data_IF_633896844657
#
_entry.id   IF_633896844657
#
_cell.length_a   1.000
_cell.length_b   1.000
_cell.length_c   1.000
_cell.angle_alpha   90.00
_cell.angle_beta   90.00
_cell.angle_gamma   90.00
#
_symmetry.space_group_name_H-M   'P 1'
#
loop_
_entity.id
_entity.type
_entity.pdbx_description
1 polymer ?
#
# COMPACT_ATOMS: atom_id res chain seq x y z
N UNK A 1 24.86 -4.43 -20.86
CA UNK A 1 24.81 -5.21 -22.20
C UNK A 1 22.90 -5.28 -22.24
N UNK A 2 21.96 -4.39 -22.78
CA UNK A 2 20.89 -4.51 -23.31
C UNK A 2 20.70 -5.04 -24.31
N UNK A 3 21.61 -6.09 -25.25
CA UNK A 3 21.60 -7.30 -26.08
C UNK A 3 20.33 -7.77 -26.38
N UNK A 4 20.05 -8.39 -25.46
CA UNK A 4 18.29 -8.81 -25.56
C UNK A 4 16.72 -8.10 -25.31
N UNK A 5 17.21 -7.08 -24.78
CA UNK A 5 16.12 -5.85 -24.95
C UNK A 5 16.45 -4.63 -26.26
N UNK A 6 15.61 -5.00 -26.97
CA UNK A 6 15.98 -4.13 -28.23
C UNK A 6 15.23 -2.88 -28.37
N UNK A 7 13.91 -2.61 -27.66
CA UNK A 7 12.92 -1.83 -27.70
C UNK A 7 12.85 -0.79 -25.96
N UNK A 8 13.28 -0.01 -25.98
CA UNK A 8 12.88 0.29 -24.91
C UNK A 8 13.15 1.83 -25.21
N UNK A 9 12.99 2.93 -24.05
CA UNK A 9 12.48 4.47 -24.42
C UNK A 9 13.02 5.30 -23.17
N UNK A 10 13.96 6.00 -23.44
CA UNK A 10 14.09 6.73 -21.77
C UNK A 10 13.21 8.56 -21.85
N UNK A 11 12.88 9.01 -21.10
CA UNK A 11 12.11 10.05 -20.90
C UNK A 11 13.00 10.84 -19.77
N UNK A 12 13.48 11.95 -20.34
CA UNK A 12 13.74 13.28 -18.97
C UNK A 12 12.52 13.33 -17.67
N UNK A 13 12.58 12.74 -16.51
CA UNK A 13 11.36 12.83 -15.73
C UNK A 13 12.04 14.08 -14.35
N UNK A 14 11.32 14.92 -14.14
CA UNK A 14 12.28 15.52 -12.69
C UNK A 14 13.92 15.91 -12.65
N UNK A 15 14.46 15.71 -11.92
CA UNK A 15 15.77 16.00 -11.77
C UNK A 15 16.38 14.28 -12.28
N UNK A 16 15.58 13.54 -13.03
CA UNK A 16 16.63 12.55 -13.76
C UNK A 16 15.76 12.10 -15.22
N UNK A 17 15.87 10.60 -15.32
CA UNK A 17 15.67 10.17 -16.41
C UNK A 17 14.22 9.08 -15.65
N UNK A 18 13.56 8.28 -17.08
CA UNK A 18 12.49 7.11 -16.73
C UNK A 18 13.20 6.55 -17.84
N UNK A 19 13.29 5.09 -18.15
CA UNK A 19 13.80 4.20 -18.35
C UNK A 19 12.45 3.21 -19.07
N UNK A 20 11.92 3.80 -19.87
CA UNK A 20 10.54 2.63 -20.88
C UNK A 20 10.59 1.28 -21.01
N UNK A 21 9.76 0.43 -20.64
CA UNK A 21 10.15 -1.01 -21.11
C UNK A 21 9.54 -1.70 -22.12
N UNK A 22 9.40 -2.33 -23.10
CA UNK A 22 8.55 -2.87 -23.64
C UNK A 22 7.35 -3.63 -22.91
N UNK A 23 6.17 -3.42 -23.41
CA UNK A 23 5.10 -4.72 -22.89
C UNK A 23 5.62 -5.89 -23.06
N UNK A 24 5.20 -7.06 -22.05
CA UNK A 24 5.43 -8.33 -22.04
C UNK A 24 4.88 -8.91 -23.21
N UNK A 25 3.38 -8.55 -23.31
CA UNK A 25 1.98 -9.23 -24.54
C UNK A 25 3.13 -9.16 -25.71
N UNK A 26 3.92 -7.58 -25.86
CA UNK A 26 4.34 -6.93 -27.04
C UNK A 26 5.60 -6.52 -26.82
N UNK A 27 7.07 -7.47 -27.06
CA UNK A 27 7.94 -6.41 -26.89
C UNK A 27 8.76 -5.86 -28.17
N UNK A 28 7.71 -5.46 -29.43
CA UNK A 28 8.15 -4.51 -29.61
C UNK A 28 7.39 -3.11 -29.47
N UNK A 29 6.84 -3.07 -28.81
CA UNK A 29 5.97 -1.97 -28.34
C UNK A 29 5.66 -1.60 -26.94
N UNK A 30 6.59 0.05 -26.32
CA UNK A 30 7.01 0.62 -25.76
C UNK A 30 5.54 1.79 -25.20
N UNK A 31 4.91 1.12 -24.12
CA UNK A 31 4.04 1.66 -23.71
C UNK A 31 4.12 3.20 -23.62
N UNK A 32 3.41 4.19 -23.58
CA UNK A 32 3.40 5.73 -23.34
C UNK A 32 3.97 5.67 -21.77
N UNK A 33 4.39 6.98 -21.55
CA UNK A 33 4.78 7.16 -20.10
C UNK A 33 2.89 7.65 -19.24
N UNK A 34 3.02 6.80 -18.34
CA UNK A 34 1.90 7.07 -17.39
C UNK A 34 2.49 7.70 -16.00
N UNK A 35 1.92 9.43 -15.86
CA UNK A 35 2.77 9.93 -14.52
C UNK A 35 2.19 9.34 -13.13
N UNK A 36 2.72 8.80 -12.46
CA UNK A 36 2.10 8.39 -10.93
C UNK A 36 2.82 9.61 -9.91
N UNK A 37 2.24 10.43 -10.06
CA UNK A 37 2.94 11.68 -8.84
C UNK A 37 3.36 11.38 -7.97
N UNK A 38 1.66 10.49 -7.19
CA UNK A 38 2.05 10.13 -5.77
C UNK A 38 2.82 9.10 -5.19
N UNK A 39 3.29 8.57 -6.34
CA UNK A 39 4.12 7.33 -5.81
C UNK A 39 5.53 8.30 -6.00
N UNK A 40 6.15 9.05 -7.33
CA UNK A 40 7.24 9.77 -7.07
C UNK A 40 7.30 10.56 -5.94
N UNK A 41 6.25 11.60 -5.48
CA UNK A 41 6.82 12.59 -4.07
C UNK A 41 6.66 11.31 -3.04
N UNK A 42 6.51 9.95 -2.83
CA UNK A 42 6.78 9.34 -1.68
C UNK A 42 7.91 8.56 -1.80
N UNK A 43 8.70 8.59 -3.10
CA UNK A 43 9.67 7.83 -3.26
C UNK A 43 10.88 9.05 -2.63
N UNK A 44 10.66 9.95 -2.97
CA UNK A 44 11.39 11.33 -2.75
C UNK A 44 11.75 11.97 -1.49
N UNK A 45 10.23 12.21 -0.95
CA UNK A 45 10.35 12.31 0.78
C UNK A 45 10.92 11.16 1.25
N UNK A 46 10.75 9.93 1.08
CA UNK A 46 11.51 8.98 1.74
C UNK A 46 13.02 8.79 1.56
N UNK A 47 13.55 9.09 0.39
CA UNK A 47 14.99 9.63 0.23
C UNK A 47 15.62 10.85 0.93
N UNK A 48 14.89 11.79 1.17
CA UNK A 48 15.19 12.95 1.87
C UNK A 48 15.22 13.01 2.81
N UNK A 49 14.39 11.96 3.46
CA UNK A 49 14.09 11.51 4.76
C UNK A 49 15.51 10.79 5.60
N UNK A 50 15.75 9.89 4.60
CA UNK A 50 17.32 9.35 4.94
C UNK A 50 18.39 10.41 4.73
N UNK A 51 18.22 11.33 3.94
CA UNK A 51 19.65 12.21 4.79
C UNK A 51 19.16 12.93 5.70
N UNK A 52 18.23 13.29 5.74
CA UNK A 52 17.97 14.02 6.68
C UNK A 52 18.28 13.12 8.25
N UNK A 53 18.39 12.11 8.08
CA UNK A 53 18.59 10.99 9.50
C UNK A 53 20.07 10.74 9.11
N UNK A 54 20.78 10.87 8.14
CA UNK A 54 22.51 10.64 7.67
C UNK A 54 22.35 9.25 7.18
N UNK A 55 21.12 8.53 7.15
CA UNK A 55 21.24 6.93 6.35
C UNK A 55 20.59 6.93 5.11
N UNK A 56 22.06 7.10 4.13
CA UNK A 56 21.67 7.00 2.96
C UNK A 56 21.72 5.93 2.30
N UNK A 57 22.92 5.36 2.49
CA UNK A 57 23.32 3.76 2.12
C UNK A 57 23.33 2.71 3.44
N UNK A 58 23.28 1.49 2.52
CA UNK A 58 23.68 0.20 4.00
C UNK A 58 24.85 0.31 4.59
N UNK A 59 25.49 1.21 4.21
CA UNK A 59 27.15 1.34 4.76
C UNK A 59 26.78 2.45 6.29
N UNK A 60 25.78 3.17 5.96
CA UNK A 60 25.57 4.37 7.06
C UNK A 60 24.98 3.74 7.93
N UNK A 61 24.07 2.63 7.67
CA UNK A 61 23.30 1.82 8.44
C UNK A 61 24.06 0.69 9.47
N UNK A 62 24.77 0.53 8.47
CA UNK A 62 26.23 -0.47 9.40
C UNK A 62 26.39 0.16 10.20
N UNK A 63 27.14 1.76 10.00
CA UNK A 63 28.06 2.41 10.87
C UNK A 63 27.60 2.73 11.91
N UNK A 64 25.70 2.82 11.72
CA UNK A 64 25.12 3.33 13.00
C UNK A 64 24.65 1.94 14.16
N UNK A 65 24.56 0.78 13.72
CA UNK A 65 24.62 -0.81 14.27
C UNK A 65 26.26 -0.77 15.08
N UNK A 66 27.43 -0.26 14.25
CA UNK A 66 28.32 -0.24 15.06
C UNK A 66 28.79 0.83 16.11
N UNK A 67 28.11 1.78 15.76
CA UNK A 67 28.31 2.96 17.03
C UNK A 67 27.14 2.00 18.33
N UNK A 68 26.43 1.56 18.11
CA UNK A 68 25.38 1.20 19.26
C UNK A 68 23.95 2.31 19.27
N UNK A 69 23.92 2.69 17.82
CA UNK A 69 22.49 3.70 17.54
C UNK A 69 21.68 3.23 17.75
N UNK A 70 21.27 1.94 16.91
CA UNK A 70 20.31 1.35 16.16
C UNK A 70 19.14 1.38 17.03
N UNK A 71 19.30 0.99 18.25
CA UNK A 71 17.83 1.45 19.40
C UNK A 71 17.23 2.74 19.15
N UNK A 72 17.71 4.03 18.95
CA UNK A 72 17.38 5.03 18.83
C UNK A 72 16.65 5.39 17.73
N UNK A 73 17.47 4.87 16.43
CA UNK A 73 17.15 4.96 15.16
C UNK A 73 15.87 4.52 14.78
N UNK A 74 15.75 3.43 15.31
CA UNK A 74 14.34 2.59 15.29
C UNK A 74 13.32 3.71 15.91
N UNK A 75 13.40 4.31 17.22
CA UNK A 75 12.63 4.92 17.89
C UNK A 75 12.20 6.25 16.98
N UNK A 76 13.01 6.33 16.21
CA UNK A 76 13.03 7.57 15.20
C UNK A 76 12.12 7.16 13.74
N UNK A 77 12.17 6.31 13.74
CA UNK A 77 11.88 5.46 12.58
C UNK A 77 10.31 5.69 12.88
N UNK A 78 9.72 5.03 13.85
CA UNK A 78 8.63 4.46 14.33
C UNK A 78 7.82 5.88 14.47
N UNK A 79 8.54 6.83 15.29
CA UNK A 79 7.55 8.35 15.67
C UNK A 79 7.29 9.15 14.47
N UNK A 80 8.59 9.07 13.40
CA UNK A 80 7.80 9.19 12.01
C UNK A 80 6.79 8.56 11.74
N UNK A 81 6.71 7.56 11.34
CA UNK A 81 5.40 6.82 10.72
C UNK A 81 4.42 6.93 11.76
N UNK A 82 4.46 7.36 12.67
CA UNK A 82 3.22 7.80 13.90
C UNK A 82 3.15 8.96 13.14
N UNK A 83 3.96 10.01 13.34
CA UNK A 83 3.05 11.37 12.72
C UNK A 83 2.53 11.03 11.64
N UNK A 84 3.08 10.35 10.46
CA UNK A 84 2.61 10.35 9.03
C UNK A 84 0.96 9.88 8.70
N UNK A 85 0.84 8.81 9.83
CA UNK A 85 -0.17 8.42 10.12
C UNK A 85 -1.29 9.41 10.54
N UNK A 86 -0.94 10.07 11.99
CA UNK A 86 -1.89 10.76 12.03
C UNK A 86 -2.36 12.15 11.29
N UNK A 87 -1.07 12.63 10.21
CA UNK A 87 -1.49 13.56 9.19
C UNK A 87 -2.58 12.82 8.56
N UNK A 88 -2.37 11.60 8.11
CA UNK A 88 -3.18 10.50 6.78
C UNK A 88 -4.78 10.99 7.81
N UNK A 89 -4.81 10.61 8.83
CA UNK A 89 -6.30 10.79 9.58
C UNK A 89 -6.42 11.68 9.81
N UNK A 90 -6.07 13.32 10.21
CA UNK A 90 -5.94 14.50 10.19
C UNK A 90 -7.02 14.79 8.79
N UNK A 91 -6.58 14.29 7.56
CA UNK A 91 -6.49 14.77 6.38
C UNK A 91 -8.16 14.08 6.71
N UNK A 92 -8.38 12.51 6.94
CA UNK A 92 -9.65 12.08 6.18
C UNK A 92 -10.56 12.85 7.20
N UNK A 93 -10.77 13.07 8.56
CA UNK A 93 -10.99 14.33 9.32
C UNK A 93 -11.70 15.34 8.29
N UNK A 94 -10.76 16.03 8.34
CA UNK A 94 -10.88 17.15 7.61
C UNK A 94 -11.62 17.56 6.34
N UNK A 95 -11.38 15.97 5.45
CA UNK A 95 -12.24 16.15 4.17
C UNK A 95 -13.84 16.18 4.34
N UNK A 96 -14.37 15.30 6.36
CA UNK A 96 -15.51 15.38 6.08
C UNK A 96 -16.28 14.24 5.40
N UNK A 97 -17.22 13.49 5.95
CA UNK A 97 -18.43 12.92 5.57
C UNK A 97 -17.85 11.62 4.76
N UNK A 98 -16.39 11.03 5.24
CA UNK A 98 -15.80 10.11 4.43
C UNK A 98 -16.15 8.89 5.69
N UNK A 99 -16.74 7.87 4.97
CA UNK A 99 -17.61 6.68 5.58
C UNK A 99 -16.57 5.13 5.53
N UNK A 100 -15.86 5.28 4.39
CA UNK A 100 -15.25 4.34 3.68
C UNK A 100 -13.42 4.85 3.50
N UNK A 101 -12.45 4.07 4.30
CA UNK A 101 -11.22 4.05 3.51
C UNK A 101 -10.44 2.81 3.01
N UNK A 102 -10.35 2.99 2.04
CA UNK A 102 -10.15 1.73 1.05
C UNK A 102 -8.10 1.93 1.29
N UNK A 103 -7.94 0.59 1.97
CA UNK A 103 -6.15 0.18 1.84
C UNK A 103 -5.55 -1.10 1.02
N UNK A 104 -5.44 -0.38 0.30
CA UNK A 104 -4.66 -1.12 -0.73
C UNK A 104 -2.98 -0.90 -0.98
N UNK A 105 -2.30 -2.33 -1.23
CA UNK A 105 -1.32 -2.54 -1.42
C UNK A 105 -1.15 -4.25 -1.31
N UNK A 106 0.12 -4.73 -1.72
CA UNK A 106 0.49 -5.76 -1.93
C UNK A 106 0.68 -6.91 -1.26
N UNK A 107 0.63 -7.77 -1.29
CA UNK A 107 0.59 -9.50 -0.13
C UNK A 107 2.33 -8.98 0.98
N UNK A 108 1.55 -8.85 2.09
CA UNK A 108 3.15 -8.82 3.09
C UNK A 108 3.64 -6.81 3.21
N UNK A 109 2.68 -6.26 2.63
CA UNK A 109 3.27 -4.75 2.69
C UNK A 109 2.47 -4.06 3.96
N UNK A 110 1.97 -5.05 5.02
CA UNK A 110 1.71 -4.40 6.32
C UNK A 110 0.28 -3.53 6.48
N UNK A 111 -0.55 -3.81 5.51
CA UNK A 111 -2.15 -3.45 5.27
C UNK A 111 -2.98 -3.46 6.81
N UNK A 112 -2.78 -4.91 7.06
CA UNK A 112 -3.82 -5.09 8.73
C UNK A 112 -2.86 -3.89 9.75
N UNK A 113 -1.23 -3.93 9.74
CA UNK A 113 -1.21 -3.45 10.97
C UNK A 113 -0.88 -1.71 10.56
N UNK A 114 -1.02 -1.12 9.56
CA UNK A 114 -1.49 0.21 9.04
C UNK A 114 -3.03 0.39 9.47
N UNK A 115 -3.51 -0.04 8.88
CA UNK A 115 -5.15 -0.50 9.44
C UNK A 115 -5.67 0.10 10.46
N UNK A 116 -4.82 -1.17 11.87
CA UNK A 116 -5.04 -0.58 13.09
C UNK A 116 -4.66 0.69 13.55
N UNK A 117 -3.61 1.29 13.07
CA UNK A 117 -2.67 2.27 13.71
C UNK A 117 -3.48 3.55 13.22
N UNK A 118 -4.06 3.58 11.88
CA UNK A 118 -4.77 4.33 11.47
C UNK A 118 -6.04 4.51 12.04
N UNK A 119 -6.88 3.41 12.70
CA UNK A 119 -7.67 3.21 13.95
C UNK A 119 -7.74 4.06 15.00
N UNK A 120 -6.34 3.38 15.62
CA UNK A 120 -5.98 4.56 16.63
C UNK A 120 -6.02 6.06 16.70
N UNK A 121 -5.45 6.46 15.45
CA UNK A 121 -4.82 8.05 15.18
C UNK A 121 -6.47 8.73 14.85
N UNK A 122 -7.70 8.16 14.36
CA UNK A 122 -8.82 8.34 14.02
C UNK A 122 -9.66 8.57 14.88
N UNK A 123 -9.51 7.36 16.46
CA UNK A 123 -10.04 7.57 17.61
C UNK A 123 -9.96 8.89 18.18
N UNK A 124 -8.12 8.71 18.39
CA UNK A 124 -7.71 10.54 19.24
C UNK A 124 -8.40 11.76 18.57
N UNK A 125 -8.95 11.28 17.22
CA UNK A 125 -9.55 12.40 16.66
C UNK A 125 -11.55 12.07 16.84
N UNK A 126 -11.37 11.65 17.48
CA UNK A 126 -13.25 11.61 17.70
C UNK A 126 -14.04 10.91 17.16
N UNK A 127 -13.33 9.94 16.23
CA UNK A 127 -13.90 9.04 14.88
C UNK A 127 -14.08 7.42 15.92
N UNK A 128 -14.94 6.75 15.68
CA UNK A 128 -15.03 5.14 16.09
C UNK A 128 -14.98 4.21 14.25
N UNK A 129 -13.32 4.24 14.19
CA UNK A 129 -13.78 3.07 12.96
C UNK A 129 -13.29 1.85 13.47
N UNK A 130 -14.21 0.89 12.57
CA UNK A 130 -14.34 -0.50 11.99
C UNK A 130 -13.25 -1.40 11.34
N UNK A 131 -12.18 -1.51 11.23
CA UNK A 131 -11.37 -1.99 10.60
C UNK A 131 -11.92 -3.53 10.18
N UNK A 132 -12.37 -3.57 8.84
CA UNK A 132 -12.82 -4.72 7.59
C UNK A 132 -11.86 -5.49 7.06
N UNK A 133 -11.11 -6.63 7.25
CA UNK A 133 -10.36 -7.55 6.69
C UNK A 133 -11.37 -8.14 4.99
N UNK A 134 -10.97 -7.64 3.98
CA UNK A 134 -11.87 -8.24 3.01
C UNK A 134 -11.22 -9.50 2.68
N UNK A 135 -10.18 -10.04 3.40
CA UNK A 135 -9.78 -11.39 3.21
C UNK A 135 -10.70 -12.56 3.97
N UNK A 136 -11.28 -11.73 5.16
CA UNK A 136 -12.11 -12.73 5.68
C UNK A 136 -14.06 -13.01 4.61
N UNK A 137 -13.61 -12.09 3.32
CA UNK A 137 -14.70 -12.70 2.69
C UNK A 137 -14.52 -13.45 1.34
N UNK A 138 -13.18 -13.94 1.26
CA UNK A 138 -12.66 -14.96 0.26
C UNK A 138 -13.47 -15.93 0.48
N UNK A 139 -14.46 -16.91 -0.80
CA UNK A 139 -15.12 -18.18 -0.76
C UNK A 139 -14.29 -19.29 -0.35
N UNK A 140 -15.04 -20.44 -0.41
CA UNK A 140 -14.42 -21.25 0.80
C UNK A 140 -13.58 -22.03 -0.89
N UNK A 141 -12.44 -22.55 -0.19
CA UNK A 141 -11.24 -22.78 -1.59
C UNK A 141 -12.06 -23.91 -2.55
N UNK A 142 -13.12 -24.20 -2.87
CA UNK A 142 -13.73 -25.61 -3.31
C UNK A 142 -14.43 -24.59 -4.47
N UNK A 143 -15.26 -23.35 -4.39
CA UNK A 143 -15.08 -22.04 -5.24
C UNK A 143 -14.03 -21.18 -5.85
N UNK A 144 -12.98 -21.15 -5.19
CA UNK A 144 -12.05 -19.86 -5.62
C UNK A 144 -11.61 -20.79 -7.16
N UNK A 145 -11.46 -19.58 -7.95
CA UNK A 145 -10.95 -19.39 -9.35
C UNK A 145 -9.85 -20.81 -9.53
N UNK A 146 -9.19 -21.02 -10.93
CA UNK A 146 -8.07 -21.38 -10.72
C UNK A 146 -7.20 -20.30 -12.19
N UNK A 147 -5.75 -20.78 -11.67
CA UNK A 147 -4.86 -20.03 -12.86
C UNK A 147 -4.81 -20.60 -13.99
N UNK A 148 -4.26 -20.26 -14.93
CA UNK A 148 -3.61 -21.24 -16.40
C UNK A 148 -2.76 -22.59 -16.15
N UNK A 149 -2.63 -22.27 -14.79
CA UNK A 149 -1.56 -23.53 -14.15
C UNK A 149 -2.02 -24.09 -13.24
N UNK A 150 -3.59 -24.47 -13.10
CA UNK A 150 -4.62 -24.84 -12.23
C UNK A 150 -4.08 -24.65 -10.62
N UNK A 151 -3.74 -23.67 -10.58
CA UNK A 151 -3.40 -23.23 -9.05
C UNK A 151 -4.77 -22.31 -8.41
N UNK A 152 -4.81 -22.38 -7.55
CA UNK A 152 -6.28 -21.12 -7.04
C UNK A 152 -5.15 -19.99 -6.61
N UNK A 153 -6.35 -19.11 -7.72
CA UNK A 153 -6.12 -17.68 -7.86
C UNK A 153 -6.90 -16.86 -6.63
N UNK A 154 -6.10 -16.42 -5.90
CA UNK A 154 -6.73 -15.52 -4.66
C UNK A 154 -6.90 -13.91 -5.07
N UNK A 155 -5.82 -13.78 -6.54
CA UNK A 155 -5.41 -12.38 -6.45
C UNK A 155 -6.90 -12.46 -8.10
N UNK A 156 -8.40 -12.74 -7.83
CA UNK A 156 -9.31 -12.39 -8.59
C UNK A 156 -10.26 -12.40 -7.68
N UNK A 157 -11.67 -10.84 -8.52
CA UNK A 157 -12.25 -10.74 -7.63
C UNK A 157 -13.18 -11.69 -7.22
N UNK A 158 -13.24 -12.41 -8.35
CA UNK A 158 -14.28 -14.06 -7.67
C UNK A 158 -13.68 -14.36 -6.78
N UNK A 159 -12.33 -14.42 -6.31
CA UNK A 159 -12.27 -15.59 -5.33
C UNK A 159 -12.76 -14.52 -3.67
N UNK A 160 -13.69 -13.45 -3.98
CA UNK A 160 -14.27 -12.89 -3.14
C UNK A 160 -15.77 -13.28 -3.49
N UNK A 161 -16.63 -13.06 -2.02
CA UNK A 161 -17.77 -13.11 -1.86
C UNK A 161 -18.40 -11.82 -2.22
N UNK A 162 -18.37 -11.12 -3.48
CA UNK A 162 -18.21 -9.47 -3.73
C UNK A 162 -19.73 -9.00 -3.17
N UNK A 163 -21.21 -9.97 -3.07
CA UNK A 163 -22.35 -9.90 -2.82
C UNK A 163 -22.72 -9.50 -1.63
N UNK A 164 -22.11 -10.29 -0.69
CA UNK A 164 -22.00 -10.72 1.05
C UNK A 164 -21.36 -9.12 1.05
N UNK A 165 -20.18 -8.85 0.70
CA UNK A 165 -19.44 -7.58 0.92
C UNK A 165 -20.53 -5.98 0.88
N UNK A 166 -20.79 -6.34 -0.16
CA UNK A 166 -22.17 -5.04 -0.54
C UNK A 166 -23.29 -4.99 0.32
N UNK A 167 -23.96 -6.12 0.37
CA UNK A 167 -24.99 -6.51 1.29
C UNK A 167 -23.81 -6.10 2.29
N UNK A 168 -23.38 -6.38 3.21
CA UNK A 168 -22.75 -5.83 4.85
C UNK A 168 -22.62 -4.34 4.26
N UNK A 169 -21.81 -3.76 3.37
CA UNK A 169 -21.54 -2.60 3.36
C UNK A 169 -22.55 -1.49 3.16
N UNK A 170 -23.58 -1.80 2.63
CA UNK A 170 -24.59 -0.99 2.69
C UNK A 170 -25.22 -1.39 3.91
N UNK A 171 -25.47 -2.21 4.55
CA UNK A 171 -26.49 -2.23 6.15
C UNK A 171 -25.58 -1.42 7.01
N UNK A 172 -24.23 -1.42 6.83
CA UNK A 172 -23.54 -1.22 7.73
C UNK A 172 -23.54 0.67 7.61
N UNK A 173 -23.77 0.49 6.36
CA UNK A 173 -23.89 2.56 5.97
C UNK A 173 -25.03 2.85 6.67
N UNK A 174 -26.33 2.05 6.26
CA UNK A 174 -27.66 2.50 7.19
C UNK A 174 -27.79 2.34 8.48
N UNK A 175 -26.44 1.50 8.88
CA UNK A 175 -26.69 1.84 10.45
C UNK A 175 -27.01 0.85 10.77
N UNK A 176 -27.00 -0.33 10.60
CA UNK A 176 -27.80 -1.88 10.97
C UNK A 176 -26.25 -2.30 11.54
N UNK A 177 -26.55 -3.37 12.74
CA UNK A 177 -25.69 -4.15 13.42
C UNK A 177 -25.60 -5.07 12.05
N UNK A 178 -24.44 -5.74 11.69
CA UNK A 178 -23.63 -6.53 10.88
C UNK A 178 -22.91 -7.68 11.40
N UNK A 179 -23.26 -8.85 11.27
CA UNK A 179 -22.28 -9.84 11.81
C UNK A 179 -21.49 -10.20 10.59
N UNK A 180 -20.01 -9.36 10.66
CA UNK A 180 -18.60 -9.86 9.47
C UNK A 180 -18.46 -11.59 9.85
N UNK A 181 -18.41 -11.81 8.07
CA UNK A 181 -17.33 -12.91 8.49
C UNK A 181 -16.42 -13.21 8.83
N UNK A 182 -15.94 -14.12 9.19
CA UNK A 182 -14.50 -14.84 9.37
C UNK A 182 -14.00 -15.64 8.73
N UNK A 183 -13.00 -15.54 8.30
CA UNK A 183 -12.22 -16.68 7.51
C UNK A 183 -11.38 -17.81 7.62
#
# INVERSE_FOLDING_TARGET
NAGYVKWFDVIAYEDGFMLLLPDKKDPTHVKPFQERKLLFRTLKESEEWGKEIGIETVGDLNDQICRGSLSELILVQEAQQERKIGEIAKSIVDRGGVKFVMIAGPSSSGKTSFSHRLSIQLKTLGKTPHPIALDDYFVNREFTPRDENGDYNFECLEAIDVKQFNDDMCRLLAGERVELPSF
#
